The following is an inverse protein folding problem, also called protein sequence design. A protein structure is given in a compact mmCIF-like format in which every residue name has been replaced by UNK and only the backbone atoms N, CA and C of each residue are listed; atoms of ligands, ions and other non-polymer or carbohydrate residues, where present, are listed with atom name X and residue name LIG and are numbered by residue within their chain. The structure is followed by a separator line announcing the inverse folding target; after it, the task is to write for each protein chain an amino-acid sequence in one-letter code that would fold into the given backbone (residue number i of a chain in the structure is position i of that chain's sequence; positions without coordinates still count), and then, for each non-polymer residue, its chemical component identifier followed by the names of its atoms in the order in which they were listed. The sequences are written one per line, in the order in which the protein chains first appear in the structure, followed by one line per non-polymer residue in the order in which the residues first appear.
data_IF_735195370169
#
_entry.id   IF_735195370169
#
_cell.length_a   1.000
_cell.length_b   1.000
_cell.length_c   1.000
_cell.angle_alpha   90.00
_cell.angle_beta   90.00
_cell.angle_gamma   90.00
#
_symmetry.space_group_name_H-M   'P 1'
#
loop_
_entity.id
_entity.type
_entity.pdbx_description
1 polymer ?
#
# COMPACT_ATOMS: atom_id res chain seq x y z
N UNK A 1 -2.07 -27.37 -8.60
CA UNK A 1 -3.03 -26.90 -7.50
C UNK A 1 -1.97 -25.79 -6.64
N UNK A 2 -2.19 -27.05 -5.20
CA UNK A 2 -2.00 -26.75 -3.96
C UNK A 2 -0.32 -26.13 -3.36
N UNK A 3 0.79 -26.42 -4.28
CA UNK A 3 2.11 -26.01 -3.97
C UNK A 3 2.12 -24.63 -4.75
N UNK A 4 1.39 -24.01 -5.31
CA UNK A 4 1.41 -22.28 -5.86
C UNK A 4 0.66 -22.00 -5.47
N UNK A 5 -0.37 -22.56 -5.14
CA UNK A 5 -1.46 -21.20 -4.13
C UNK A 5 -0.74 -20.91 -2.75
N UNK A 6 -0.20 -21.91 -2.28
CA UNK A 6 0.80 -21.66 -0.70
C UNK A 6 1.90 -20.44 -0.85
N UNK A 7 2.11 -20.62 -2.11
CA UNK A 7 3.07 -19.32 -1.83
C UNK A 7 2.83 -17.87 -2.68
N UNK A 8 1.54 -17.64 -3.05
CA UNK A 8 1.31 -16.56 -3.38
C UNK A 8 -0.27 -16.41 -2.41
N UNK A 9 -0.86 -16.96 -1.72
CA UNK A 9 -1.47 -17.01 -0.37
C UNK A 9 -0.74 -16.29 0.68
N UNK A 10 0.57 -17.25 0.97
CA UNK A 10 1.51 -16.71 2.14
C UNK A 10 2.21 -15.53 2.00
N UNK A 11 2.69 -15.16 0.49
CA UNK A 11 2.94 -13.38 0.83
C UNK A 11 1.80 -12.50 0.84
N UNK A 12 0.89 -12.99 0.47
CA UNK A 12 -0.39 -12.15 0.27
C UNK A 12 -0.69 -11.71 1.82
N UNK A 13 -0.79 -12.79 2.32
CA UNK A 13 -1.34 -13.23 4.01
C UNK A 13 -0.17 -11.52 4.84
N UNK A 14 1.12 -12.26 4.54
CA UNK A 14 2.18 -11.67 4.85
C UNK A 14 2.16 -10.03 5.09
N UNK A 15 2.01 -9.34 3.47
CA UNK A 15 1.84 -8.24 3.13
C UNK A 15 1.06 -7.56 3.61
N UNK A 16 -0.33 -8.36 4.30
CA UNK A 16 -1.43 -7.74 4.95
C UNK A 16 -0.92 -7.33 6.64
N UNK A 17 -0.47 -8.64 6.93
CA UNK A 17 0.00 -8.18 8.69
C UNK A 17 0.99 -7.09 8.16
N UNK A 18 2.10 -7.18 7.63
CA UNK A 18 2.88 -6.12 7.35
C UNK A 18 2.26 -4.83 7.61
N UNK A 19 1.43 -4.20 6.29
CA UNK A 19 0.41 -3.03 6.16
C UNK A 19 -0.52 -3.03 7.40
N UNK A 20 -0.89 -3.58 8.42
CA UNK A 20 -1.55 -3.69 9.16
C UNK A 20 -1.10 -2.91 10.61
N UNK A 21 -0.01 -3.65 10.39
CA UNK A 21 1.00 -3.36 11.66
C UNK A 21 1.71 -2.22 11.73
N UNK A 22 2.40 -1.61 10.43
CA UNK A 22 2.81 -0.48 10.24
C UNK A 22 1.59 0.61 9.87
N UNK A 23 0.34 0.27 9.78
CA UNK A 23 -0.40 1.65 10.15
C UNK A 23 -0.60 1.76 11.53
N UNK A 24 -1.00 0.92 12.42
CA UNK A 24 -1.07 1.00 13.49
C UNK A 24 0.23 1.20 14.55
N UNK A 25 1.71 1.38 13.99
CA UNK A 25 2.79 2.19 14.32
C UNK A 25 2.77 3.79 14.07
N UNK A 26 1.22 3.84 13.00
CA UNK A 26 1.37 5.44 12.70
C UNK A 26 2.07 5.64 11.05
N UNK A 27 2.41 4.85 10.27
CA UNK A 27 3.40 4.76 9.65
C UNK A 27 3.08 5.58 7.83
N UNK A 28 1.66 5.24 7.76
CA UNK A 28 0.62 5.65 6.83
C UNK A 28 0.37 7.23 7.28
N UNK A 29 -0.46 7.58 8.60
CA UNK A 29 -0.34 8.71 9.27
C UNK A 29 0.79 9.65 8.89
N UNK A 30 2.01 9.04 9.61
CA UNK A 30 3.40 9.77 9.46
C UNK A 30 3.08 10.21 7.94
N UNK A 31 3.49 9.46 6.94
CA UNK A 31 3.73 10.22 5.56
C UNK A 31 2.69 11.12 4.81
N UNK A 32 1.15 10.71 5.27
CA UNK A 32 -0.05 11.94 4.57
C UNK A 32 0.03 12.86 5.38
N UNK A 33 0.97 13.62 6.37
CA UNK A 33 0.68 14.51 7.43
C UNK A 33 2.56 14.81 6.93
N UNK A 34 3.46 14.46 6.22
CA UNK A 34 4.84 14.80 5.62
C UNK A 34 3.73 14.99 4.48
N UNK A 35 3.17 14.51 3.80
CA UNK A 35 2.63 14.90 1.86
C UNK A 35 1.71 16.05 2.17
N UNK A 36 1.17 16.48 2.96
CA UNK A 36 0.08 17.88 3.25
C UNK A 36 0.79 18.77 3.95
N UNK A 37 2.30 18.78 4.53
CA UNK A 37 3.13 20.10 4.82
C UNK A 37 3.70 20.16 3.65
N UNK A 38 4.19 19.65 2.65
CA UNK A 38 5.29 19.44 1.17
C UNK A 38 4.10 20.12 0.44
N UNK A 39 2.97 19.50 0.28
CA UNK A 39 1.83 20.58 -0.53
C UNK A 39 1.86 21.75 -0.14
N UNK A 40 2.27 22.76 0.88
CA UNK A 40 2.88 24.07 1.07
C UNK A 40 1.75 24.89 0.77
N UNK A 41 0.40 24.34 0.88
CA UNK A 41 -0.74 25.28 1.28
C UNK A 41 -1.44 25.30 -0.08
N UNK A 42 -0.79 24.37 -1.24
CA UNK A 42 -1.47 24.48 -2.25
C UNK A 42 -2.39 23.55 -2.41
N UNK A 43 -3.46 23.33 -2.99
CA UNK A 43 -4.20 22.07 -2.87
C UNK A 43 -4.06 21.07 -3.93
N UNK A 44 -4.01 21.85 -5.24
CA UNK A 44 -2.86 21.17 -6.55
C UNK A 44 -1.95 20.08 -6.20
N UNK A 45 -0.85 21.04 -5.43
CA UNK A 45 0.23 20.04 -5.58
C UNK A 45 -0.41 19.32 -4.19
N UNK A 46 -0.82 19.61 -3.11
CA UNK A 46 -1.70 18.41 -2.03
C UNK A 46 -1.88 17.10 -2.72
N UNK A 47 -3.20 17.15 -4.10
CA UNK A 47 -3.95 16.63 -4.97
C UNK A 47 -2.89 15.25 -5.69
N UNK A 48 -1.65 16.30 -6.45
CA UNK A 48 -0.80 15.47 -6.91
C UNK A 48 0.22 14.83 -6.07
N UNK A 49 0.42 15.05 -4.74
CA UNK A 49 1.52 14.57 -3.36
C UNK A 49 0.73 13.47 -3.21
N UNK A 50 -0.77 13.66 -2.69
CA UNK A 50 -1.49 12.50 -2.18
C UNK A 50 -1.62 11.30 -3.66
N UNK A 51 -1.98 11.29 -4.56
CA UNK A 51 -2.44 10.53 -5.38
C UNK A 51 -0.32 9.84 -5.82
N UNK A 52 0.50 10.67 -5.78
CA UNK A 52 1.84 9.94 -5.79
C UNK A 52 2.20 9.26 -4.79
N UNK A 53 1.36 9.21 -3.59
CA UNK A 53 1.96 8.47 -2.21
C UNK A 53 1.27 7.60 -2.26
N UNK A 54 -0.68 7.11 -2.52
CA UNK A 54 -1.15 6.46 -3.04
C UNK A 54 -0.26 5.28 -4.03
N UNK A 55 -0.14 6.21 -5.31
CA UNK A 55 0.99 5.07 -6.29
C UNK A 55 2.33 4.20 -5.58
N UNK A 56 2.99 4.71 -4.69
CA UNK A 56 3.74 4.46 -4.11
C UNK A 56 3.16 3.66 -2.98
N UNK A 57 2.62 3.83 -1.97
CA UNK A 57 1.58 2.85 -1.09
C UNK A 57 1.16 1.18 -1.97
N UNK A 58 0.06 1.41 -3.15
CA UNK A 58 -0.29 0.74 -3.65
C UNK A 58 0.89 -0.07 -4.74
N UNK A 59 1.96 0.36 -4.92
CA UNK A 59 3.35 -0.68 -5.64
C UNK A 59 3.95 -1.28 -4.42
N UNK A 60 3.69 -0.80 -3.25
CA UNK A 60 4.41 -1.38 -2.60
C UNK A 60 3.70 -2.93 -1.26
N UNK A 61 2.32 -2.45 -1.35
CA UNK A 61 1.47 -2.80 0.06
C UNK A 61 0.73 -3.61 -0.17
N UNK A 62 0.48 -4.03 -1.64
CA UNK A 62 -1.05 -4.10 -1.95
C UNK A 62 -2.41 -3.11 -2.56
N UNK A 63 -2.93 -3.38 -3.31
CA UNK A 63 -3.96 -1.91 -4.18
C UNK A 63 -5.09 -2.41 -2.52
N UNK A 64 -5.54 -3.19 -1.99
CA UNK A 64 -6.47 -3.42 -1.13
C UNK A 64 -5.83 -2.83 0.09
N UNK A 65 -4.54 -3.11 0.54
CA UNK A 65 -4.26 -2.55 1.58
C UNK A 65 -4.28 -1.06 1.40
N UNK A 66 -3.49 -0.17 0.52
CA UNK A 66 -3.59 0.76 0.10
C UNK A 66 -4.95 1.46 -0.12
N UNK A 67 -6.29 0.86 -0.63
CA UNK A 67 -7.37 1.54 -0.58
C UNK A 67 -8.11 1.61 1.24
N UNK A 68 -8.33 0.24 1.52
CA UNK A 68 -8.52 -0.05 3.37
C UNK A 68 -7.58 0.67 4.16
N UNK A 69 -6.08 1.48 4.07
CA UNK A 69 -5.57 1.98 5.14
C UNK A 69 -5.04 3.77 4.65
N UNK A 70 -5.02 4.32 3.32
CA UNK A 70 -4.88 5.15 3.09
C UNK A 70 -6.61 6.03 3.08
N UNK A 71 -7.33 5.60 2.79
CA UNK A 71 -8.42 6.25 2.49
C UNK A 71 -9.24 6.87 3.69
N UNK A 72 -9.55 6.06 4.66
CA UNK A 72 -9.62 6.44 6.11
C UNK A 72 -8.71 7.95 6.47
N UNK A 73 -7.26 7.59 6.21
CA UNK A 73 -6.37 8.65 6.27
C UNK A 73 -6.91 10.00 5.82
N UNK A 74 -6.52 9.80 4.36
CA UNK A 74 -7.23 10.93 3.76
C UNK A 74 -7.95 11.69 4.39
N UNK A 75 -9.07 10.54 4.15
CA UNK A 75 -10.44 11.46 4.75
C UNK A 75 -10.47 12.50 5.85
N UNK A 76 -9.30 11.71 7.02
CA UNK A 76 -9.50 12.57 8.48
C UNK A 76 -8.38 13.76 8.30
N UNK A 77 -7.26 13.70 7.44
CA UNK A 77 -6.96 14.82 6.89
C UNK A 77 -7.78 16.49 6.17
N UNK A 78 -7.91 15.47 5.45
CA UNK A 78 -8.87 17.00 4.92
C UNK A 78 -9.84 17.38 5.31
N UNK A 79 -10.70 16.21 5.89
CA UNK A 79 -11.56 17.01 7.13
C UNK A 79 -10.91 18.20 8.41
N UNK A 80 -9.78 17.50 8.61
CA UNK A 80 -8.60 18.77 9.31
C UNK A 80 -8.37 19.46 8.69
N UNK A 81 -8.41 20.02 7.63
CA UNK A 81 -8.06 20.77 6.84
C UNK A 81 -9.37 21.83 6.27
N UNK A 82 -10.50 21.14 6.74
CA UNK A 82 -11.79 21.71 6.43
C UNK A 82 -12.08 21.89 5.00
N UNK A 83 -11.54 21.02 3.94
CA UNK A 83 -12.07 20.61 2.33
C UNK A 83 -13.36 20.59 2.53
N UNK A 84 -14.40 20.95 1.55
CA UNK A 84 -16.02 20.86 1.14
C UNK A 84 -15.67 19.42 0.77
N UNK A 85 -16.78 18.81 0.93
CA UNK A 85 -17.19 17.22 1.16
C UNK A 85 -17.54 17.48 -0.93
N UNK A 86 -16.86 17.86 -1.75
CA UNK A 86 -16.88 17.62 -3.21
C UNK A 86 -15.39 17.54 -3.49
N UNK A 87 -14.68 18.75 -2.64
CA UNK A 87 -13.47 18.27 -2.57
C UNK A 87 -12.61 17.17 -2.00
N UNK A 88 -13.34 16.78 -0.62
CA UNK A 88 -13.30 15.60 -0.28
C UNK A 88 -13.36 13.98 -1.22
N UNK A 89 -14.45 14.08 -1.61
CA UNK A 89 -14.79 13.34 -2.88
C UNK A 89 -13.52 12.87 -3.97
N UNK A 90 -13.74 13.92 -4.78
CA UNK A 90 -12.22 14.37 -5.93
C UNK A 90 -11.24 13.75 -5.06
N UNK A 91 -10.34 13.87 -3.84
CA UNK A 91 -9.34 12.95 -3.17
C UNK A 91 -9.50 11.59 -3.14
N UNK A 92 -10.71 11.09 -2.10
CA UNK A 92 -10.72 9.80 -2.11
C UNK A 92 -10.99 9.17 -3.81
N UNK A 93 -11.83 9.92 -4.44
CA UNK A 93 -11.99 9.16 -5.48
C UNK A 93 -10.24 8.98 -6.66
N UNK A 94 -9.83 10.21 -6.58
CA UNK A 94 -8.58 9.94 -6.85
C UNK A 94 -7.66 8.78 -6.20
N UNK A 95 -7.45 8.66 -5.01
CA UNK A 95 -7.07 7.70 -4.35
C UNK A 95 -7.18 6.34 -4.69
N UNK A 96 -8.57 5.77 -5.05
CA UNK A 96 -9.01 4.74 -5.47
C UNK A 96 -8.59 4.34 -6.74
N UNK A 97 -8.31 5.46 -7.38
CA UNK A 97 -8.05 4.80 -9.09
C UNK A 97 -6.67 5.09 -8.92
N UNK A 98 -6.08 5.72 -8.15
CA UNK A 98 -4.54 5.64 -8.56
C UNK A 98 -4.43 4.05 -7.76
N UNK A 99 -4.78 3.91 -6.71
CA UNK A 99 -4.15 2.59 -5.99
C UNK A 99 -4.72 1.32 -7.25
N UNK A 100 -5.52 1.21 -7.64
CA UNK A 100 -5.61 0.00 -8.38
C UNK A 100 -4.94 0.72 -9.45
N UNK A 101 -4.45 2.06 -10.91
CA UNK A 101 -3.87 2.07 -11.64
C UNK A 101 -2.20 1.55 -11.17
N UNK A 102 -1.89 2.04 -9.64
CA UNK A 102 -0.07 1.66 -9.14
C UNK A 102 -0.09 0.75 -9.25
N UNK A 103 -0.50 -0.11 -8.84
CA UNK A 103 -0.55 -1.70 -8.25
C UNK A 103 0.11 -2.59 -9.46
N UNK A 104 0.16 -2.14 -10.41
CA UNK A 104 1.19 -2.86 -11.80
C UNK A 104 2.56 -3.13 -11.29
N UNK A 105 3.45 -2.54 -10.77
CA UNK A 105 4.93 -2.61 -10.95
C UNK A 105 5.30 -3.49 -10.71
N UNK A 106 5.04 -4.41 -9.00
CA UNK A 106 5.59 -5.62 -8.65
C UNK A 106 4.38 -6.31 -8.84
N UNK A 107 5.27 -7.85 -8.51
CA UNK A 107 4.33 -9.18 -8.77
C UNK A 107 3.58 -8.66 -7.14
N UNK A 108 3.99 -8.39 -6.18
CA UNK A 108 3.24 -8.68 -4.61
C UNK A 108 2.04 -7.10 -4.49
N UNK A 109 2.38 -6.09 -5.36
CA UNK A 109 1.07 -4.77 -5.84
C UNK A 109 0.05 -5.62 -5.72
N UNK A 110 -0.79 -6.72 -6.26
CA UNK A 110 -1.82 -6.74 -6.58
C UNK A 110 -2.28 -8.43 -6.36
N UNK A 111 -3.08 -9.09 -5.98
CA UNK A 111 -2.78 -10.47 -5.93
C UNK A 111 -2.66 -10.70 -7.57
N UNK A 112 -3.57 -10.11 -8.47
CA UNK A 112 -3.80 -10.95 -9.82
C UNK A 112 -2.81 -10.90 -10.41
N UNK A 113 -1.36 -9.86 -10.02
CA UNK A 113 -0.43 -10.01 -10.55
C UNK A 113 0.60 -11.36 -10.09
N UNK A 114 0.33 -11.71 -8.62
CA UNK A 114 0.97 -12.94 -7.98
C UNK A 114 0.33 -13.88 -8.92
N UNK A 115 -0.86 -14.17 -8.96
CA UNK A 115 -1.53 -14.92 -9.69
C UNK A 115 -0.61 -15.85 -11.07
N UNK A 116 -1.18 -14.79 -11.70
CA UNK A 116 -0.57 -14.16 -12.64
C UNK A 116 1.00 -14.78 -13.44
N UNK A 117 1.82 -14.00 -12.65
CA UNK A 117 3.09 -14.18 -12.34
C UNK A 117 4.20 -15.49 -12.01
N UNK A 118 3.36 -15.96 -11.33
CA UNK A 118 3.15 -17.73 -10.66
C UNK A 118 2.46 -19.25 -11.56
N UNK A 119 1.25 -18.55 -12.32
CA UNK A 119 0.74 -19.20 -13.56
C UNK A 119 1.86 -19.22 -14.93
N UNK A 120 1.74 -18.03 -14.90
CA UNK A 120 3.27 -18.26 -16.30
C UNK A 120 4.63 -18.19 -15.82
N UNK A 121 4.88 -18.59 -14.73
CA UNK A 121 6.53 -18.55 -14.18
C UNK A 121 7.17 -17.16 -14.17
N UNK A 122 6.68 -16.63 -14.26
CA UNK A 122 7.19 -15.15 -14.75
C UNK A 122 8.49 -14.41 -13.14
N UNK A 123 9.46 -14.80 -13.41
CA UNK A 123 10.39 -14.16 -12.22
C UNK A 123 10.46 -12.79 -11.88
N UNK A 124 10.23 -12.62 -10.43
CA UNK A 124 9.92 -11.04 -9.54
C UNK A 124 10.47 -9.77 -10.91
N UNK A 125 11.95 -10.17 -11.05
CA UNK A 125 12.70 -8.91 -11.74
C UNK A 125 12.06 -8.86 -12.83
N UNK A 126 11.99 -10.01 -13.73
CA UNK A 126 11.47 -9.80 -15.17
C UNK A 126 10.04 -9.24 -15.25
N UNK A 127 9.16 -9.65 -14.79
CA UNK A 127 8.21 -8.95 -14.12
C UNK A 127 7.79 -7.38 -13.94
N UNK A 128 8.90 -7.08 -13.13
CA UNK A 128 9.01 -5.54 -12.86
C UNK A 128 9.74 -4.98 -13.70
N UNK A 129 10.93 -5.28 -14.67
CA UNK A 129 11.37 -4.79 -15.43
C UNK A 129 10.38 -4.22 -16.86
N UNK A 130 9.29 -5.04 -16.98
CA UNK A 130 8.21 -4.94 -17.88
C UNK A 130 7.43 -3.77 -17.46
N UNK A 131 6.62 -3.84 -16.04
CA UNK A 131 6.13 -3.70 -15.80
C UNK A 131 5.55 -2.28 -14.88
N UNK A 132 6.95 -2.05 -14.62
CA UNK A 132 7.81 -0.67 -13.77
C UNK A 132 7.45 0.24 -15.01
N UNK A 133 8.04 0.89 -16.08
CA UNK A 133 7.54 1.10 -17.20
C UNK A 133 5.86 1.67 -17.48
N UNK A 134 5.47 0.49 -17.73
CA UNK A 134 4.25 0.76 -18.03
C UNK A 134 3.14 1.23 -16.96
N UNK A 135 3.39 1.02 -15.80
CA UNK A 135 3.00 1.61 -14.36
C UNK A 135 3.50 3.32 -14.72
N UNK A 136 4.83 3.75 -14.68
CA UNK A 136 4.98 4.98 -14.66
C UNK A 136 3.87 5.79 -15.68
N UNK A 137 4.22 5.12 -17.15
CA UNK A 137 3.01 5.48 -18.32
C UNK A 137 1.44 5.95 -17.21
N UNK A 138 1.01 4.53 -17.12
CA UNK A 138 -0.47 4.31 -16.48
C UNK A 138 -0.50 5.78 -15.37
N UNK A 139 -0.06 5.52 -14.46
CA UNK A 139 0.36 6.56 -13.20
C UNK A 139 0.29 8.29 -13.81
N UNK A 140 0.81 8.36 -15.13
CA UNK A 140 0.88 9.75 -15.27
C UNK A 140 -0.40 10.31 -16.25
N UNK A 141 -0.97 8.80 -16.96
CA UNK A 141 -2.19 8.94 -17.83
C UNK A 141 -3.28 9.50 -16.74
N UNK A 142 -3.32 8.48 -15.76
CA UNK A 142 -4.38 8.28 -14.47
C UNK A 142 -4.23 9.97 -13.89
N UNK A 143 -2.84 10.59 -13.26
CA UNK A 143 -2.68 11.64 -12.72
C UNK A 143 -3.30 12.64 -13.42
N UNK A 144 -2.74 12.81 -15.21
CA UNK A 144 -3.35 13.47 -16.23
C UNK A 144 -4.97 13.68 -15.57
N UNK A 145 -5.89 12.44 -15.91
CA UNK A 145 -6.91 12.78 -16.08
C UNK A 145 -7.52 13.06 -15.03
N UNK A 146 -7.48 12.58 -14.00
CA UNK A 146 -7.58 13.08 -12.85
C UNK A 146 -7.85 14.39 -12.35
N UNK A 147 -6.63 14.99 -12.78
CA UNK A 147 -6.61 16.13 -12.64
C UNK A 147 -7.06 17.25 -13.12
N UNK A 148 -7.50 16.49 -14.87
CA UNK A 148 -8.00 17.00 -15.85
C UNK A 148 -10.04 17.20 -15.34
N UNK A 149 -10.30 15.85 -14.77
CA UNK A 149 -11.83 15.62 -14.19
C UNK A 149 -11.95 16.68 -12.83
N UNK A 150 -11.19 16.50 -12.00
CA UNK A 150 -11.06 16.83 -10.68
C UNK A 150 -10.77 18.60 -10.60
N UNK A 151 -10.38 19.25 -11.75
CA UNK A 151 -9.85 20.46 -11.62
C UNK A 151 -10.55 21.46 -10.71
N UNK A 152 -12.18 21.37 -11.23
CA UNK A 152 -13.11 22.42 -10.71
C UNK A 152 -13.47 22.28 -9.02
N UNK A 153 -12.72 20.75 -8.60
CA UNK A 153 -13.14 20.27 -7.48
C UNK A 153 -11.82 20.13 -6.30
N UNK A 154 -10.80 20.78 -7.10
CA UNK A 154 -9.57 20.95 -6.24
C UNK A 154 -9.46 22.41 -5.65
N UNK A 155 -9.60 22.82 -4.29
CA UNK A 155 -9.43 23.78 -3.81
C UNK A 155 -7.70 24.59 -4.07
N UNK A 156 -8.14 25.79 -4.95
CA UNK A 156 -6.73 25.95 -4.68
C UNK A 156 -5.75 26.26 -3.50
N UNK A 157 -6.31 26.73 -2.27
CA UNK A 157 -5.25 26.83 -0.99
C UNK A 157 -5.77 26.17 -0.17
N UNK A 158 -5.30 25.64 0.99
CA UNK A 158 -5.89 25.25 2.41
C UNK A 158 -4.49 25.89 3.72
N UNK A 159 -5.32 26.27 4.93
CA UNK A 159 -4.50 26.18 5.81
C UNK A 159 -3.43 24.94 6.36
N UNK A 160 -2.36 25.75 6.36
CA UNK A 160 -1.44 24.83 7.31
C UNK A 160 -1.30 24.65 8.75
N UNK A 161 -1.79 26.01 9.51
CA UNK A 161 -1.66 25.85 10.77
C UNK A 161 -1.72 25.24 11.83
N UNK A 162 -3.66 24.42 11.64
CA UNK A 162 -3.79 23.53 12.37
C UNK A 162 -3.08 21.93 11.54
N UNK A 163 -2.21 21.69 11.58
CA UNK A 163 -1.77 20.44 10.59
C UNK A 163 -0.97 20.15 11.77
N UNK A 164 -1.69 18.96 12.14
CA UNK A 164 -0.71 17.95 13.44
C UNK A 164 1.07 17.55 12.93
N UNK A 165 2.27 17.87 13.86
CA UNK A 165 3.35 17.08 13.19
C UNK A 165 3.69 16.11 13.24
N UNK A 166 4.26 16.04 11.92
CA UNK A 166 4.01 13.93 11.63
C UNK A 166 4.85 13.82 12.75
N UNK A 167 5.81 13.78 13.63
CA UNK A 167 5.94 12.91 14.87
C UNK A 167 5.44 12.11 15.95
N UNK A 168 4.17 13.25 15.89
CA UNK A 168 2.71 13.29 16.54
C UNK A 168 1.91 11.46 16.33
N UNK A 169 2.08 11.17 14.96
CA UNK A 169 1.70 10.72 14.25
C UNK A 169 2.17 8.77 14.71
N UNK A 170 3.49 8.74 14.76
CA UNK A 170 4.32 7.85 15.29
C UNK A 170 3.91 6.92 16.49
N UNK A 171 2.93 5.90 16.87
CA UNK A 171 2.59 5.64 17.96
C UNK A 171 3.59 4.62 18.64
N UNK A 172 4.27 3.72 18.02
CA UNK A 172 5.18 2.80 18.32
C UNK A 172 6.79 2.76 17.60
N UNK A 173 7.91 3.56 18.11
CA UNK A 173 8.95 3.90 17.14
C UNK A 173 9.81 2.18 17.18
N UNK A 174 9.75 1.48 17.85
CA UNK A 174 10.39 0.44 17.64
C UNK A 174 9.66 -0.27 16.88
N UNK A 175 8.37 -0.69 16.27
CA UNK A 175 7.77 -1.49 15.38
C UNK A 175 7.97 -0.13 14.03
N UNK A 176 7.98 1.30 14.06
CA UNK A 176 7.87 2.16 12.54
C UNK A 176 9.05 1.91 12.30
N UNK A 177 10.77 1.78 13.16
CA UNK A 177 12.06 1.80 13.07
C UNK A 177 12.33 0.38 11.81
N UNK A 178 11.41 -0.70 12.97
CA UNK A 178 11.49 -1.90 12.20
C UNK A 178 11.02 -2.18 10.72
N UNK A 179 9.81 -1.66 10.63
CA UNK A 179 9.43 -1.18 9.61
C UNK A 179 10.08 -0.62 8.02
N UNK A 180 11.03 0.46 8.35
CA UNK A 180 11.49 0.77 7.44
C UNK A 180 12.77 -0.50 6.76
N UNK A 181 13.23 -0.92 8.10
CA UNK A 181 14.42 -2.20 7.88
C UNK A 181 13.38 -3.03 6.91
N UNK A 182 12.41 -3.61 7.32
CA UNK A 182 11.52 -4.89 6.87
C UNK A 182 10.88 -4.69 4.92
N UNK A 183 10.92 -3.35 5.33
CA UNK A 183 10.15 -2.80 4.08
C UNK A 183 11.72 -2.84 2.81
N UNK A 184 12.96 -2.11 3.31
CA UNK A 184 14.00 -2.09 2.63
C UNK A 184 14.87 -3.90 2.51
N UNK A 185 14.34 -4.83 3.29
CA UNK A 185 14.38 -6.19 3.17
C UNK A 185 13.37 -6.90 2.46
N UNK A 186 12.48 -6.93 2.41
CA UNK A 186 11.50 -6.87 1.36
C UNK A 186 11.99 -6.69 0.09
N UNK A 187 12.33 -5.57 -0.48
CA UNK A 187 12.42 -5.27 -1.70
C UNK A 187 13.82 -6.16 -2.03
N UNK A 188 15.09 -6.12 -1.23
CA UNK A 188 16.32 -6.39 -1.45
C UNK A 188 16.27 -8.08 -1.45
N UNK A 189 15.03 -8.53 -0.43
CA UNK A 189 14.89 -10.01 -0.71
C UNK A 189 14.02 -10.71 -2.13
N UNK A 190 13.06 -9.63 -1.88
CA UNK A 190 11.88 -10.31 -3.72
C UNK A 190 13.19 -9.81 -4.79
N UNK A 191 13.82 -9.34 -4.89
CA UNK A 191 14.88 -8.88 -6.27
C UNK A 191 16.35 -10.09 -6.02
N UNK A 192 16.69 -10.41 -4.93
CA UNK A 192 17.78 -10.65 -4.56
C UNK A 192 18.10 -12.20 -4.37
N UNK A 193 16.55 -12.86 -3.45
CA UNK A 193 16.25 -14.33 -3.35
C UNK A 193 15.64 -14.93 -4.07
N UNK A 194 14.76 -14.64 -4.88
CA UNK A 194 13.95 -15.02 -5.98
C UNK A 194 14.72 -16.09 -6.82
N UNK A 195 15.62 -15.67 -7.48
CA UNK A 195 16.33 -15.51 -8.68
C UNK A 195 17.41 -17.27 -7.57
N UNK A 196 17.37 -17.14 -6.31
CA UNK A 196 18.36 -18.18 -6.12
C UNK A 196 17.08 -19.37 -5.76
N UNK A 197 15.62 -19.01 -5.80
CA UNK A 197 14.60 -20.04 -5.95
C UNK A 197 13.73 -20.07 -4.65
N UNK A 198 14.29 -18.93 -3.70
CA UNK A 198 13.65 -18.69 -2.26
C UNK A 198 12.26 -18.19 -3.17
N UNK A 199 11.33 -18.98 -2.40
CA UNK A 199 9.68 -18.41 -2.50
C UNK A 199 9.52 -17.01 -2.03
N UNK A 200 8.85 -15.88 -2.52
CA UNK A 200 8.29 -14.82 -2.24
C UNK A 200 7.75 -14.37 -0.73
N UNK A 201 7.09 -15.67 -0.38
CA UNK A 201 6.22 -15.42 0.12
C UNK A 201 7.04 -16.70 2.10
N UNK A 202 8.19 -16.66 1.54
CA UNK A 202 9.13 -17.24 2.78
C UNK A 202 9.73 -15.59 3.23
N UNK A 203 10.33 -14.95 2.11
CA UNK A 203 10.56 -13.52 2.48
C UNK A 203 9.89 -12.36 3.32
N UNK A 204 8.89 -12.48 2.68
CA UNK A 204 7.36 -12.05 3.16
C UNK A 204 7.11 -12.72 4.71
N UNK A 205 6.72 -13.75 5.04
CA UNK A 205 6.45 -14.11 6.53
C UNK A 205 7.71 -13.82 7.04
N UNK A 206 9.01 -13.82 6.52
CA UNK A 206 10.21 -13.51 7.70
C UNK A 206 9.94 -11.87 7.89
N UNK A 207 10.01 -10.99 6.93
CA UNK A 207 9.66 -9.98 7.02
C UNK A 207 8.26 -9.46 8.31
N UNK A 208 7.21 -10.26 7.96
CA UNK A 208 5.91 -10.43 8.94
C UNK A 208 6.23 -10.70 10.07
N UNK A 209 7.20 -11.94 10.56
CA UNK A 209 6.93 -11.97 11.66
C UNK A 209 8.20 -11.41 12.53
N UNK A 210 9.37 -10.46 12.19
CA UNK A 210 10.35 -9.66 12.51
C UNK A 210 9.32 -8.71 13.26
N UNK A 211 8.48 -8.01 12.20
CA UNK A 211 7.66 -6.55 12.88
C UNK A 211 6.45 -7.20 13.47
N UNK A 212 6.12 -8.34 13.83
CA UNK A 212 5.49 -8.66 14.61
C UNK A 212 6.08 -9.03 15.90
N UNK A 213 7.09 -9.55 16.16
CA UNK A 213 7.70 -10.01 17.26
C UNK A 213 8.52 -8.67 17.87
N UNK A 214 8.07 -7.64 17.44
CA UNK A 214 9.00 -6.55 17.66
C UNK A 214 7.59 -5.43 18.11
N UNK A 215 6.56 -5.78 17.49
CA UNK A 215 5.28 -5.23 17.75
C UNK A 215 4.66 -5.88 19.02
N UNK A 216 4.86 -7.20 19.36
CA UNK A 216 4.35 -7.99 20.08
C UNK A 216 4.81 -7.89 21.79
N UNK A 217 6.54 -7.04 21.36
CA UNK A 217 7.26 -6.77 22.63
C UNK A 217 6.63 -5.31 23.12
N UNK A 218 5.82 -4.57 22.35
CA UNK A 218 5.72 -3.12 22.76
C UNK A 218 4.44 -2.96 23.40
N UNK A 219 4.24 -3.94 24.16
CA UNK A 219 2.44 -3.60 24.27
C UNK A 219 1.43 -2.45 23.80
N UNK A 220 2.27 -1.80 22.83
CA UNK A 220 1.64 -0.73 21.88
C UNK A 220 0.51 -1.08 21.29
N UNK A 221 0.57 -1.76 20.49
CA UNK A 221 0.08 -2.44 19.48
C UNK A 221 -0.63 -4.06 20.04
N UNK A 222 -1.76 -4.05 19.90
CA UNK A 222 -3.28 -5.22 20.03
C UNK A 222 -2.64 -6.14 18.64
N UNK A 223 -1.54 -6.99 18.76
CA UNK A 223 -1.39 -7.96 17.38
C UNK A 223 -2.30 -8.75 17.29
N UNK A 224 -2.84 -9.11 18.41
CA UNK A 224 -3.82 -10.36 17.88
C UNK A 224 -4.93 -10.09 18.17
N UNK A 225 -5.52 -8.40 18.18
CA UNK A 225 -6.61 -7.97 17.19
C UNK A 225 -5.98 -7.57 15.70
N UNK A 226 -5.10 -6.92 15.40
CA UNK A 226 -4.75 -6.79 14.38
C UNK A 226 -4.93 -8.06 13.16
N UNK A 227 -4.38 -9.54 13.60
CA UNK A 227 -4.97 -10.72 13.04
C UNK A 227 -6.32 -10.92 12.67
N UNK A 228 -6.91 -10.81 13.96
CA UNK A 228 -8.15 -10.95 13.41
C UNK A 228 -9.55 -9.92 13.20
N UNK A 229 -8.90 -8.58 12.81
CA UNK A 229 -9.22 -7.60 12.29
C UNK A 229 -8.95 -7.48 10.67
N UNK A 230 -8.06 -8.45 10.36
CA UNK A 230 -7.57 -9.08 8.72
C UNK A 230 -8.69 -8.78 7.89
N UNK A 231 -8.44 -8.81 6.66
CA UNK A 231 -9.30 -9.14 5.96
C UNK A 231 -9.45 -10.34 5.40
N UNK A 232 -9.67 -11.21 5.81
CA UNK A 232 -9.45 -12.62 6.02
C UNK A 232 -10.45 -13.10 4.21
N UNK A 233 -11.56 -12.03 3.93
CA UNK A 233 -12.26 -12.45 3.13
C UNK A 233 -11.85 -12.61 1.60
N UNK A 234 -10.42 -11.50 1.71
CA UNK A 234 -9.49 -11.30 0.50
C UNK A 234 -8.82 -12.72 0.24
N UNK A 235 -8.50 -13.43 1.24
CA UNK A 235 -7.63 -14.82 1.30
C UNK A 235 -8.49 -15.90 1.08
N UNK A 236 -10.15 -15.99 1.45
CA UNK A 236 -10.75 -16.85 0.28
C UNK A 236 -10.81 -16.35 -0.97
N UNK A 237 -11.14 -15.11 -1.08
CA UNK A 237 -11.20 -15.15 -2.74
C UNK A 237 -10.09 -15.26 -3.31
N UNK A 238 -9.07 -15.38 -3.45
CA UNK A 238 -7.40 -15.39 -3.72
C UNK A 238 -7.53 -17.08 -3.46
N UNK A 239 -8.41 -17.76 -2.86
CA UNK A 239 -8.28 -19.26 -2.85
C UNK A 239 -9.65 -19.42 -4.20
N UNK A 240 -9.91 -18.97 -4.43
CA UNK A 240 -11.33 -19.37 -5.21
C UNK A 240 -10.81 -19.05 -6.44
N UNK A 241 -10.32 -17.65 -6.61
CA UNK A 241 -9.59 -17.55 -7.72
C UNK A 241 -8.50 -18.66 -9.04
N UNK A 242 -7.98 -18.92 -7.60
CA UNK A 242 -7.06 -19.95 -7.82
C UNK A 242 -7.62 -21.20 -8.46
N UNK A 243 -8.29 -21.89 -7.89
CA UNK A 243 -9.43 -22.71 -7.85
C UNK A 243 -9.84 -22.91 -9.45
N UNK A 244 -10.60 -21.27 -9.55
CA UNK A 244 -11.42 -21.05 -11.00
C UNK A 244 -10.00 -21.01 -12.74
N UNK A 245 -9.32 -20.40 -12.08
CA UNK A 245 -8.07 -20.42 -13.17
C UNK A 245 -7.76 -21.59 -13.70
N UNK A 246 -6.86 -22.90 -12.40
CA UNK A 246 -6.77 -24.00 -12.15
C UNK A 246 -7.66 -25.03 -13.45
N UNK A 247 -8.69 -24.50 -12.76
CA UNK A 247 -10.30 -25.23 -13.76
C UNK A 247 -10.94 -25.75 -14.88
N UNK A 248 -10.29 -24.11 -15.30
CA UNK A 248 -10.34 -23.82 -16.66
C UNK A 248 -9.22 -24.36 -17.66
#
# INVERSE_FOLDING_TARGET
VWNIVWNATGTFIAVIIISLLLDKAGFFKWAALHVARWGGGSGRKLFVLLILLGAAVAALFANDGAALILTPIVIAMLLELRFSARATLAFVMAAGFIADTASLPLVVSNLVNIVSADYFHIGFGRYAAVMVPVNLVSVAATLLALMWFFRKDIPTDYDMSELQLPGSAIRDRATFITGWWVLGLLLIGFFGLEPLGVPISAVAAVGAALLLGVAAKGDVIPTGEVIKTAPWQIVWFSLGMYLVVYGL
#
